data_IF_942299049669
#
_entry.id   IF_942299049669
#
_cell.length_a   1.000
_cell.length_b   1.000
_cell.length_c   1.000
_cell.angle_alpha   90.00
_cell.angle_beta   90.00
_cell.angle_gamma   90.00
#
_symmetry.space_group_name_H-M   'P 1'
#
loop_
_entity.id
_entity.type
_entity.pdbx_description
1 polymer ?
#
# COMPACT_ATOMS: atom_id res chain seq x y z
N UNK A 1 -5.74 54.56 -25.39
CA UNK A 1 -5.89 53.54 -26.01
C UNK A 1 -4.98 52.54 -24.88
N UNK A 2 -5.67 51.93 -24.00
CA UNK A 2 -4.79 51.41 -22.84
C UNK A 2 -5.03 49.66 -23.45
N UNK A 3 -4.48 49.07 -23.15
CA UNK A 3 -4.53 47.86 -23.70
C UNK A 3 -4.17 47.08 -22.30
N UNK A 4 -4.99 46.04 -21.64
CA UNK A 4 -5.85 45.38 -21.01
C UNK A 4 -4.75 44.10 -21.33
N UNK A 5 -3.56 43.48 -20.91
CA UNK A 5 -2.67 42.05 -20.91
C UNK A 5 -3.58 41.04 -19.82
N UNK A 6 -4.87 40.20 -20.60
CA UNK A 6 -5.12 39.18 -19.69
C UNK A 6 -3.88 38.13 -19.51
N UNK A 7 -3.35 38.18 -18.33
CA UNK A 7 -2.56 36.90 -18.47
C UNK A 7 -3.34 35.89 -17.78
N UNK A 8 -3.27 34.72 -18.82
CA UNK A 8 -4.06 33.84 -18.60
C UNK A 8 -3.27 32.65 -18.09
N UNK A 9 -3.56 32.41 -16.19
CA UNK A 9 -2.88 31.48 -15.59
C UNK A 9 -3.01 30.10 -16.07
N UNK A 10 -2.98 29.39 -16.71
CA UNK A 10 -2.78 27.97 -16.97
C UNK A 10 -3.00 26.88 -15.72
N UNK A 11 -3.63 26.93 -15.55
CA UNK A 11 -3.61 25.44 -14.23
C UNK A 11 -3.43 24.36 -14.44
N UNK A 12 -1.99 23.63 -14.66
CA UNK A 12 -1.76 22.44 -14.81
C UNK A 12 -2.57 21.45 -13.46
N UNK A 13 -3.84 20.92 -13.74
CA UNK A 13 -3.81 20.16 -13.10
C UNK A 13 -2.89 18.74 -12.87
N UNK A 14 -2.01 18.42 -12.11
CA UNK A 14 -1.48 17.54 -12.11
C UNK A 14 -2.30 16.42 -11.60
N UNK A 15 -2.97 15.23 -12.48
CA UNK A 15 -3.59 14.38 -11.74
C UNK A 15 -2.42 12.91 -11.05
N UNK A 16 -2.47 13.23 -9.78
CA UNK A 16 -1.64 11.92 -9.26
C UNK A 16 -2.47 10.59 -9.98
N UNK A 17 -1.56 9.83 -10.39
CA UNK A 17 -2.07 8.54 -10.82
C UNK A 17 -2.27 7.60 -9.83
N UNK A 18 -2.90 6.62 -10.16
CA UNK A 18 -3.16 6.01 -8.83
C UNK A 18 -2.04 4.89 -8.18
N UNK A 19 -1.66 4.92 -9.69
CA UNK A 19 0.12 4.36 -9.05
C UNK A 19 0.89 4.97 -8.37
N UNK A 20 0.84 6.13 -7.76
CA UNK A 20 1.97 7.09 -7.38
C UNK A 20 1.92 6.08 -5.42
N UNK A 21 1.23 6.12 -5.22
CA UNK A 21 0.81 4.89 -3.62
C UNK A 21 1.26 3.13 -3.45
N UNK A 22 1.05 3.10 -4.83
CA UNK A 22 1.29 1.53 -4.87
C UNK A 22 2.55 1.13 -4.03
N UNK A 23 2.62 0.08 -2.93
CA UNK A 23 3.77 -0.15 -2.35
C UNK A 23 5.10 -0.61 -3.66
N UNK A 24 4.40 -1.53 -4.31
CA UNK A 24 5.25 -2.02 -5.59
C UNK A 24 5.77 -0.94 -6.57
N UNK A 25 5.44 0.40 -6.41
CA UNK A 25 6.07 1.42 -6.90
C UNK A 25 6.36 2.60 -6.38
N UNK A 26 6.38 2.42 -5.05
CA UNK A 26 6.75 3.06 -3.67
C UNK A 26 8.25 2.49 -3.50
N UNK A 27 7.85 1.82 -3.34
CA UNK A 27 9.09 0.79 -2.52
C UNK A 27 9.48 -0.61 -3.09
N UNK A 28 9.93 -0.34 -4.10
CA UNK A 28 9.95 -1.29 -4.97
C UNK A 28 11.26 -3.01 -5.14
N UNK A 29 11.92 -2.24 -4.25
CA UNK A 29 13.01 -3.05 -3.71
C UNK A 29 13.04 -3.93 -2.29
N UNK A 30 11.50 -3.11 -2.07
CA UNK A 30 10.98 -4.32 -0.89
C UNK A 30 9.61 -5.13 -1.17
N UNK A 31 9.19 -4.72 -2.01
CA UNK A 31 7.60 -5.12 -2.40
C UNK A 31 7.55 -6.07 -4.12
N UNK A 32 7.86 -7.17 -3.91
CA UNK A 32 7.85 -7.83 -5.06
C UNK A 32 6.27 -8.57 -5.49
N UNK A 33 5.65 -7.96 -6.74
CA UNK A 33 4.52 -8.64 -7.24
C UNK A 33 5.14 -10.27 -7.63
N UNK A 34 4.34 -11.24 -6.83
CA UNK A 34 4.65 -13.00 -7.38
C UNK A 34 3.88 -13.06 -7.88
N UNK A 35 2.37 -12.64 -7.44
CA UNK A 35 0.98 -13.48 -8.42
C UNK A 35 0.53 -12.32 -8.40
N UNK A 36 -0.38 -12.15 -10.27
CA UNK A 36 -1.34 -10.98 -10.08
C UNK A 36 -2.51 -11.40 -11.09
N UNK A 37 -3.63 -11.42 -10.92
CA UNK A 37 -4.85 -11.85 -11.90
C UNK A 37 -5.60 -10.69 -12.09
N UNK A 38 -6.77 -10.61 -12.15
CA UNK A 38 -8.16 -9.78 -11.99
C UNK A 38 -8.58 -9.97 -10.60
N UNK A 39 -8.56 -10.98 -9.92
CA UNK A 39 -8.83 -10.84 -8.48
C UNK A 39 -7.96 -10.55 -7.45
N UNK A 40 -6.81 -11.01 -7.66
CA UNK A 40 -5.69 -10.89 -6.44
C UNK A 40 -4.62 -10.22 -6.78
N UNK A 41 -3.58 -9.68 -6.00
CA UNK A 41 -2.22 -9.79 -6.33
C UNK A 41 -1.40 -10.05 -5.13
N UNK A 42 -0.54 -10.86 -4.88
CA UNK A 42 0.23 -11.37 -3.87
C UNK A 42 1.55 -10.78 -3.77
N UNK A 43 2.20 -10.12 -3.04
CA UNK A 43 3.20 -9.03 -2.67
C UNK A 43 3.60 -10.20 -1.96
N UNK A 44 5.47 -10.33 -2.60
CA UNK A 44 6.42 -10.56 -1.15
C UNK A 44 7.12 -9.56 -0.81
N UNK A 45 6.51 -9.20 0.79
CA UNK A 45 7.74 -7.96 1.16
C UNK A 45 8.41 -8.29 2.42
N UNK A 46 9.89 -7.98 2.34
CA UNK A 46 11.05 -7.96 2.65
C UNK A 46 11.41 -6.67 3.56
N UNK A 47 12.45 -6.69 4.59
CA UNK A 47 12.69 -5.79 5.11
C UNK A 47 14.13 -5.91 6.30
N UNK A 48 14.65 -5.42 6.73
CA UNK A 48 15.53 -5.17 7.68
C UNK A 48 15.52 -4.53 9.06
N UNK A 49 15.80 -4.95 10.10
CA UNK A 49 15.40 -3.85 11.19
C UNK A 49 15.74 -2.59 10.66
N UNK A 50 15.33 -1.20 11.45
CA UNK A 50 15.32 -0.28 11.09
C UNK A 50 14.94 0.64 9.88
N UNK A 51 14.10 -0.18 9.02
CA UNK A 51 13.71 0.08 7.29
C UNK A 51 12.32 0.21 7.89
N UNK A 52 12.60 1.68 6.73
CA UNK A 52 10.89 2.39 6.68
C UNK A 52 10.70 2.70 5.21
N UNK A 53 9.74 2.71 5.08
CA UNK A 53 8.73 2.58 3.95
C UNK A 53 8.32 3.73 3.58
N UNK A 54 8.20 4.29 2.09
CA UNK A 54 7.65 5.34 1.41
C UNK A 54 5.52 5.44 2.29
N UNK A 55 5.22 6.65 2.40
CA UNK A 55 3.52 6.42 2.49
C UNK A 55 3.28 5.71 1.17
N UNK A 56 2.25 4.42 1.44
CA UNK A 56 1.84 3.76 0.40
C UNK A 56 0.52 3.69 0.76
N UNK A 57 -0.41 2.63 -0.31
CA UNK A 57 -1.94 2.35 0.24
C UNK A 57 -1.58 0.85 -0.36
N UNK A 58 -2.55 0.11 0.52
CA UNK A 58 -2.95 -0.87 0.32
C UNK A 58 -4.65 -1.32 0.06
N UNK A 59 -5.65 -1.84 -0.54
CA UNK A 59 -6.65 -2.14 -0.39
C UNK A 59 -7.13 -3.20 0.68
N UNK A 60 -7.81 -3.68 0.77
CA UNK A 60 -8.32 -4.91 1.75
C UNK A 60 -7.42 -6.20 1.30
N UNK A 61 -6.88 -6.74 2.37
CA UNK A 61 -5.80 -7.87 2.23
C UNK A 61 -5.72 -8.86 3.51
N UNK A 62 -5.11 -9.54 3.21
CA UNK A 62 -4.66 -10.59 4.14
C UNK A 62 -3.09 -11.01 4.22
N UNK A 63 -2.34 -10.47 5.36
CA UNK A 63 -1.06 -11.00 5.65
C UNK A 63 -0.92 -12.26 6.21
N UNK A 64 0.36 -12.51 5.67
CA UNK A 64 0.80 -14.19 5.86
C UNK A 64 2.15 -13.70 6.69
N UNK A 65 2.50 -14.38 8.26
CA UNK A 65 3.73 -14.17 8.30
C UNK A 65 5.04 -15.34 8.28
N UNK A 66 5.96 -15.02 7.91
CA UNK A 66 6.81 -16.17 7.04
C UNK A 66 8.01 -15.65 8.28
N UNK A 67 7.97 -14.83 8.78
CA UNK A 67 9.56 -14.46 9.47
C UNK A 67 8.88 -14.18 11.52
N UNK A 68 9.63 -14.28 11.96
CA UNK A 68 9.18 -13.13 13.93
C UNK A 68 9.28 -11.52 13.05
N UNK A 69 8.84 -10.54 13.31
CA UNK A 69 8.91 -8.76 13.41
C UNK A 69 8.35 -8.67 13.93
N UNK A 70 8.64 -7.38 14.51
CA UNK A 70 8.00 -6.42 14.91
C UNK A 70 7.91 -4.89 14.37
N UNK A 71 6.53 -4.50 14.08
CA UNK A 71 6.29 -3.63 12.75
C UNK A 71 5.16 -2.28 13.65
N UNK A 72 5.76 -1.26 13.74
CA UNK A 72 5.03 0.39 13.49
C UNK A 72 4.43 0.52 12.42
N UNK A 73 2.99 1.03 12.47
CA UNK A 73 2.62 1.59 11.22
C UNK A 73 2.21 3.35 11.74
N UNK A 74 2.92 3.74 10.77
CA UNK A 74 1.75 5.02 10.66
C UNK A 74 1.09 5.28 9.94
N UNK A 75 -0.37 6.76 10.52
CA UNK A 75 -1.30 7.04 9.48
C UNK A 75 -1.11 8.29 8.92
N UNK A 76 -1.74 8.40 8.32
CA UNK A 76 -2.03 10.06 7.52
C UNK A 76 -1.96 11.08 8.70
N UNK A 77 -2.98 10.59 9.42
CA UNK A 77 -3.27 11.27 10.73
C UNK A 77 -2.49 11.72 11.89
N UNK A 78 -1.54 10.55 11.86
CA UNK A 78 -0.28 10.72 12.39
C UNK A 78 0.07 9.83 13.79
N UNK A 79 -1.15 9.22 13.59
CA UNK A 79 -1.67 7.97 14.85
C UNK A 79 -0.53 6.69 14.09
N UNK A 80 -0.37 6.14 15.00
CA UNK A 80 0.61 4.56 15.12
C UNK A 80 0.04 3.62 15.79
N UNK A 81 0.57 2.32 15.15
CA UNK A 81 0.28 1.03 15.95
C UNK A 81 1.38 -0.01 15.58
N UNK A 82 1.45 -0.56 16.93
CA UNK A 82 2.67 -1.38 16.54
C UNK A 82 2.03 -2.67 16.66
N UNK A 83 2.35 -3.89 16.39
CA UNK A 83 2.12 -5.15 15.90
C UNK A 83 3.73 -6.22 16.24
N UNK A 84 3.99 -7.01 17.17
CA UNK A 84 4.73 -8.37 17.18
C UNK A 84 3.86 -9.30 16.13
N UNK A 85 4.65 -10.15 15.29
CA UNK A 85 4.60 -11.13 14.61
C UNK A 85 4.96 -12.40 15.00
N UNK A 86 4.51 -13.69 14.53
CA UNK A 86 5.36 -14.88 14.68
C UNK A 86 5.04 -15.50 13.19
N UNK A 87 5.95 -16.48 12.88
CA UNK A 87 5.83 -17.36 11.21
C UNK A 87 4.48 -18.01 11.53
N UNK A 88 3.77 -17.67 10.85
CA UNK A 88 2.32 -18.22 10.27
C UNK A 88 1.31 -17.61 11.30
N UNK A 89 1.63 -16.58 11.76
CA UNK A 89 0.18 -15.62 11.86
C UNK A 89 -0.42 -15.37 10.92
N UNK A 90 -1.66 -15.00 10.96
CA UNK A 90 -2.80 -14.54 9.78
C UNK A 90 -3.71 -13.16 9.94
N UNK A 91 -3.37 -11.97 9.39
CA UNK A 91 -4.52 -11.18 9.99
C UNK A 91 -4.99 -10.23 8.14
N UNK A 92 -6.31 -10.58 8.77
CA UNK A 92 -6.86 -9.36 7.56
C UNK A 92 -6.91 -8.01 7.71
N UNK A 93 -6.30 -7.22 6.75
CA UNK A 93 -5.74 -5.87 7.18
C UNK A 93 -6.98 -5.18 6.05
N UNK A 94 -7.99 -4.40 6.85
CA UNK A 94 -9.00 -3.33 6.12
C UNK A 94 -7.74 -2.69 5.26
N UNK A 95 -8.29 -2.00 3.68
CA UNK A 95 -7.87 -1.24 2.79
C UNK A 95 -7.76 0.40 3.77
N UNK A 96 -5.94 0.74 3.50
CA UNK A 96 -5.63 1.49 4.27
C UNK A 96 -3.98 2.21 3.91
N UNK A 97 -4.02 3.57 3.57
CA UNK A 97 -2.53 4.58 3.71
C UNK A 97 -1.57 4.37 4.94
N UNK A 98 -0.40 3.54 4.80
CA UNK A 98 0.33 3.81 6.03
C UNK A 98 1.97 4.01 5.66
N UNK A 99 2.32 4.65 6.15
CA UNK A 99 4.19 4.15 6.48
C UNK A 99 4.43 3.19 7.49
N UNK A 100 5.28 1.92 6.96
CA UNK A 100 5.63 0.70 7.68
C UNK A 100 7.28 1.00 8.20
N UNK A 101 7.30 0.72 9.37
CA UNK A 101 8.96 0.81 9.68
C UNK A 101 8.82 -0.74 11.09
N UNK A 102 9.81 -1.36 10.36
CA UNK A 102 10.72 -2.34 11.17
C UNK A 102 11.24 -2.13 12.18
N UNK A 103 10.83 -1.84 13.22
CA UNK A 103 11.13 -1.59 14.89
C UNK A 103 11.72 -2.20 15.40
N UNK A 104 11.72 -3.71 15.37
CA UNK A 104 12.05 -5.08 16.12
C UNK A 104 13.66 -5.25 15.59
N UNK A 105 14.44 -6.80 16.06
CA UNK A 105 15.40 -7.15 15.44
C UNK A 105 16.14 -7.89 14.55
N UNK A 106 14.79 -8.60 14.21
CA UNK A 106 14.54 -9.30 13.11
C UNK A 106 14.42 -8.99 11.76
N UNK A 107 14.68 -9.62 10.89
CA UNK A 107 14.12 -9.42 8.97
C UNK A 107 12.72 -9.52 8.92
N UNK A 108 11.88 -8.54 8.55
CA UNK A 108 10.65 -8.77 8.18
C UNK A 108 10.67 -9.77 6.85
N UNK A 109 9.63 -10.77 6.79
CA UNK A 109 9.21 -11.42 5.56
C UNK A 109 8.02 -12.20 6.01
N UNK A 110 6.79 -10.80 4.91
CA UNK A 110 5.30 -11.38 4.92
C UNK A 110 5.12 -11.75 3.44
N UNK A 111 3.87 -12.52 3.15
CA UNK A 111 2.83 -12.30 2.31
C UNK A 111 2.03 -11.40 2.07
N UNK A 112 1.46 -10.75 1.24
CA UNK A 112 0.20 -10.03 1.44
C UNK A 112 -0.82 -9.97 0.23
N UNK A 113 -1.76 -10.96 0.11
CA UNK A 113 -2.43 -11.34 -0.36
C UNK A 113 -3.51 -9.78 -0.60
N UNK A 114 -3.58 -8.91 -1.94
CA UNK A 114 -4.29 -7.97 -2.05
C UNK A 114 -5.49 -8.60 -2.92
N UNK A 115 -6.73 -8.06 -2.21
CA UNK A 115 -8.29 -8.12 -3.42
C UNK A 115 -8.22 -7.14 -4.16
N UNK A 116 -8.36 -7.10 -5.31
CA UNK A 116 -9.25 -6.03 -6.43
C UNK A 116 -11.02 -6.30 -6.14
N UNK A 117 -11.24 -5.00 -6.19
CA UNK A 117 -12.47 -5.02 -6.01
C UNK A 117 -12.82 -5.57 -7.90
N UNK A 118 -14.23 -5.62 -7.72
CA UNK A 118 -14.93 -6.71 -8.96
C UNK A 118 -14.91 -5.04 -9.92
N UNK A 119 -14.85 -4.84 -10.97
CA UNK A 119 -15.26 -4.09 -12.29
C UNK A 119 -17.03 -3.63 -11.43
N UNK A 120 -17.00 -2.25 -12.20
CA UNK A 120 -18.70 -1.45 -11.16
C UNK A 120 -19.93 -2.29 -12.37
N UNK A 121 -19.73 -3.12 -13.62
CA UNK A 121 -20.56 -3.78 -14.15
C UNK A 121 -20.97 -4.83 -13.83
N UNK A 122 -20.94 -5.56 -12.30
CA UNK A 122 -21.44 -6.90 -12.21
C UNK A 122 -22.66 -6.38 -11.55
N UNK A 123 -23.34 -6.78 -12.19
CA UNK A 123 -24.88 -6.64 -12.12
C UNK A 123 -25.30 -8.07 -11.20
N UNK A 124 -25.94 -7.98 -10.17
CA UNK A 124 -26.53 -9.26 -9.61
C UNK A 124 -27.22 -10.09 -10.79
N UNK A 125 -27.17 -11.06 -11.05
CA UNK A 125 -27.40 -12.11 -12.12
C UNK A 125 -28.58 -13.14 -10.63
N UNK A 126 -30.10 -12.02 -10.91
CA UNK A 126 -30.70 -12.56 -10.31
C UNK A 126 -31.30 -13.58 -10.40
N UNK A 127 -31.15 -15.28 -9.94
CA UNK A 127 -31.96 -16.34 -10.51
C UNK A 127 -32.91 -16.29 -11.14
#
# INVERSE_FOLDING_TARGET
MRRTNLASCLFVLVSATAGAQDPAVTDPDRYKVILENEHTRVLDYKDHPGDRTTQHKHPDSVLYALSPFKRKLTFPDGKSVIKAFNPGDVMFIPAQTHIGENIGKTDTHVLLVEFKKPPPSAKPVNP
#
